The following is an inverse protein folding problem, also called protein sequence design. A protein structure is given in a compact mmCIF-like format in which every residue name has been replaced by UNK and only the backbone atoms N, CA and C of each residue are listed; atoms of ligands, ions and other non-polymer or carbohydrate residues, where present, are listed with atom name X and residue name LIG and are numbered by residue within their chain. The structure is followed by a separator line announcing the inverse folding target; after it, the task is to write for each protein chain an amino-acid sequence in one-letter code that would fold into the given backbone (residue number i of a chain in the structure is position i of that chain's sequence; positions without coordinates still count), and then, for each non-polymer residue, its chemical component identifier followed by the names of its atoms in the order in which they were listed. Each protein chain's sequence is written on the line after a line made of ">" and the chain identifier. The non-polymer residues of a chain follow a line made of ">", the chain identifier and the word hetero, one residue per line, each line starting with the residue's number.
data_IF_579368936637
#
_entry.id   IF_579368936637
#
_cell.length_a   1.000
_cell.length_b   1.000
_cell.length_c   1.000
_cell.angle_alpha   90.00
_cell.angle_beta   90.00
_cell.angle_gamma   90.00
#
_symmetry.space_group_name_H-M   'P 1'
#
loop_
_entity.id
_entity.type
_entity.pdbx_description
1 polymer ?
#
# COMPACT_ATOMS: atom_id res chain seq x y z
N UNK A 1 -6.88 -16.27 0.89
CA UNK A 1 -6.31 -15.05 0.69
C UNK A 1 -5.13 -14.38 1.95
N UNK A 2 -4.79 -14.67 3.02
CA UNK A 2 -4.55 -14.16 4.11
C UNK A 2 -2.86 -14.72 3.18
N UNK A 3 -2.47 -15.45 3.12
CA UNK A 3 -1.02 -16.07 2.77
C UNK A 3 -0.86 -15.41 0.82
N UNK A 4 -1.63 -14.53 0.30
CA UNK A 4 -1.84 -14.12 -0.73
C UNK A 4 -1.26 -12.78 -0.33
N UNK A 5 -1.49 -12.01 0.43
CA UNK A 5 -1.42 -10.54 0.83
C UNK A 5 -0.26 -10.61 1.85
N UNK A 6 -0.12 -10.96 2.91
CA UNK A 6 0.72 -10.86 3.32
C UNK A 6 1.99 -11.33 2.85
N UNK A 7 2.22 -12.71 1.68
CA UNK A 7 3.59 -12.84 0.84
C UNK A 7 3.66 -11.48 -0.29
N UNK A 8 2.81 -11.14 -0.67
CA UNK A 8 2.73 -9.81 -1.90
C UNK A 8 3.09 -8.45 -0.61
N UNK A 9 2.65 -8.16 0.02
CA UNK A 9 2.99 -7.12 0.93
C UNK A 9 4.29 -7.35 1.57
N UNK A 10 4.90 -8.41 2.09
CA UNK A 10 6.20 -8.47 2.03
C UNK A 10 7.27 -8.25 1.16
N UNK A 11 6.90 -9.22 0.14
CA UNK A 11 7.66 -8.70 -1.32
C UNK A 11 7.83 -7.37 -1.45
N UNK A 12 6.42 -6.54 -1.37
CA UNK A 12 6.75 -4.51 -1.94
C UNK A 12 7.61 -3.94 -0.44
N UNK A 13 7.41 -4.48 0.80
CA UNK A 13 8.29 -4.58 1.95
C UNK A 13 9.51 -4.48 1.40
N UNK A 14 10.28 -5.47 1.46
CA UNK A 14 11.70 -5.83 0.60
C UNK A 14 12.00 -5.06 -0.50
N UNK A 15 11.25 -4.71 -1.73
CA UNK A 15 11.28 -4.57 -2.97
C UNK A 15 11.54 -2.58 -2.35
N UNK A 16 11.03 -2.33 -1.54
CA UNK A 16 10.82 -0.68 -1.11
C UNK A 16 11.88 -0.19 0.30
N UNK A 17 12.27 -1.31 0.63
CA UNK A 17 13.35 -1.03 1.59
C UNK A 17 14.60 -1.88 0.97
N UNK A 18 15.14 -2.59 -0.05
CA UNK A 18 16.22 -2.69 -0.31
C UNK A 18 16.80 -1.18 -0.89
N UNK A 19 18.21 -0.83 -0.45
CA UNK A 19 18.52 0.06 -0.87
C UNK A 19 19.33 -0.11 -2.42
N UNK A 20 18.93 1.40 -3.22
CA UNK A 20 20.31 1.24 -4.32
C UNK A 20 21.68 1.23 -3.85
N UNK A 21 22.34 0.10 -4.39
CA UNK A 21 23.85 0.24 -4.22
C UNK A 21 24.30 1.13 -5.66
N UNK A 22 25.77 1.79 -5.13
CA UNK A 22 26.14 2.44 -5.50
C UNK A 22 26.99 1.84 -6.99
N UNK A 23 25.76 2.02 -7.97
CA UNK A 23 26.29 1.65 -9.60
C UNK A 23 27.71 2.76 -9.76
N UNK A 24 28.60 2.37 -10.58
CA UNK A 24 29.57 3.15 -10.78
C UNK A 24 29.20 4.13 -12.09
N UNK A 25 28.02 5.32 -11.28
CA UNK A 25 28.11 6.08 -12.69
C UNK A 25 28.99 7.35 -12.35
N UNK A 26 29.99 7.56 -13.36
CA UNK A 26 30.90 8.61 -13.47
C UNK A 26 29.69 9.81 -12.79
N UNK A 27 30.14 10.96 -11.30
CA UNK A 27 29.32 11.26 -11.02
C UNK A 27 28.68 12.86 -11.60
N UNK A 28 29.06 12.95 -12.80
CA UNK A 28 28.93 13.90 -13.89
C UNK A 28 27.90 13.84 -14.91
N UNK A 29 27.57 13.01 -15.18
CA UNK A 29 26.77 12.34 -16.48
C UNK A 29 25.22 12.81 -16.16
N UNK A 30 25.11 14.38 -17.16
CA UNK A 30 23.93 14.60 -17.33
C UNK A 30 22.94 13.64 -17.97
N UNK A 31 21.45 14.73 -17.83
CA UNK A 31 20.19 13.70 -19.13
C UNK A 31 21.05 13.34 -20.46
N UNK A 32 20.42 12.14 -20.63
CA UNK A 32 21.17 11.92 -21.92
C UNK A 32 21.00 12.66 -23.17
N UNK A 33 21.40 13.23 -23.80
CA UNK A 33 21.12 13.74 -25.09
C UNK A 33 21.78 12.93 -26.44
N UNK A 34 22.43 11.51 -26.69
CA UNK A 34 22.11 10.64 -27.68
C UNK A 34 20.47 10.07 -26.90
N UNK A 35 19.81 10.36 -28.34
CA UNK A 35 18.86 9.62 -29.25
C UNK A 35 18.65 7.81 -28.12
N UNK A 36 19.84 6.78 -28.70
CA UNK A 36 20.02 5.16 -28.01
C UNK A 36 20.32 5.53 -26.43
N UNK A 37 20.26 6.40 -26.03
CA UNK A 37 20.65 6.49 -24.27
C UNK A 37 19.29 6.97 -23.70
N UNK A 38 18.24 8.18 -24.40
CA UNK A 38 17.37 8.35 -24.44
C UNK A 38 15.83 7.36 -24.74
N UNK A 39 16.21 6.70 -25.58
CA UNK A 39 15.34 5.24 -25.92
C UNK A 39 15.51 4.62 -24.91
N UNK A 40 16.84 4.19 -23.63
CA UNK A 40 17.24 3.29 -22.72
C UNK A 40 16.81 3.58 -21.78
N UNK A 41 16.32 4.87 -21.37
CA UNK A 41 15.95 5.66 -20.08
C UNK A 41 14.43 5.77 -20.08
N UNK A 42 13.60 6.03 -21.46
CA UNK A 42 12.34 6.06 -21.61
C UNK A 42 11.75 4.87 -21.68
N UNK A 43 12.38 3.52 -21.88
CA UNK A 43 11.64 2.44 -22.06
C UNK A 43 11.27 1.39 -20.99
N UNK A 44 12.16 1.67 -19.80
CA UNK A 44 11.49 1.27 -18.34
C UNK A 44 10.43 2.58 -17.90
N UNK A 45 10.48 3.38 -17.90
CA UNK A 45 9.68 4.20 -17.86
C UNK A 45 7.91 4.11 -17.93
N UNK A 46 8.32 3.62 -19.62
CA UNK A 46 6.77 3.22 -19.88
C UNK A 46 6.11 2.22 -19.65
N UNK A 47 6.97 1.33 -19.16
CA UNK A 47 6.70 -0.23 -19.22
C UNK A 47 6.57 -0.86 -17.73
N UNK A 48 6.93 0.07 -16.83
CA UNK A 48 6.78 0.13 -15.22
C UNK A 48 5.16 1.10 -15.18
N UNK A 49 5.45 2.45 -16.05
CA UNK A 49 3.87 3.18 -16.29
C UNK A 49 3.00 1.88 -16.36
N UNK A 50 2.84 0.99 -17.30
CA UNK A 50 1.69 0.22 -17.21
C UNK A 50 1.47 -0.73 -17.09
N UNK A 51 2.22 -1.58 -16.11
CA UNK A 51 2.29 -2.23 -14.42
C UNK A 51 1.50 -1.46 -13.62
N UNK A 52 2.36 -0.16 -13.18
CA UNK A 52 2.02 0.52 -12.15
C UNK A 52 -0.14 1.07 -12.50
N UNK A 53 0.05 1.45 -13.80
CA UNK A 53 -1.72 1.87 -13.88
C UNK A 53 -2.77 0.67 -14.19
N UNK A 54 -1.74 -0.93 -14.61
CA UNK A 54 -2.36 -1.97 -14.82
C UNK A 54 -3.11 -2.22 -13.24
N UNK A 55 -2.16 -2.36 -11.80
CA UNK A 55 -2.32 -2.85 -10.68
C UNK A 55 -3.59 -1.60 -10.19
N UNK A 56 -3.60 0.00 -10.63
CA UNK A 56 -3.90 1.03 -10.18
C UNK A 56 -6.09 0.97 -10.14
N UNK A 57 -6.07 0.41 -11.61
CA UNK A 57 -6.97 0.10 -12.31
C UNK A 57 -7.32 -1.20 -11.75
N UNK A 58 -6.95 -1.93 -11.94
CA UNK A 58 -7.59 -3.51 -11.68
C UNK A 58 -7.80 -3.57 -9.92
N UNK A 59 -6.96 -2.73 -9.21
CA UNK A 59 -7.57 -2.53 -7.79
C UNK A 59 -8.55 -1.76 -7.29
N UNK A 60 -8.98 -0.69 -7.71
CA UNK A 60 -9.71 0.17 -8.06
C UNK A 60 -11.01 -0.40 -8.84
N UNK A 61 -10.88 -1.12 -9.31
CA UNK A 61 -12.23 -1.43 -10.92
C UNK A 61 -13.03 -2.65 -9.87
N UNK A 62 -12.14 -3.09 -9.55
CA UNK A 62 -13.02 -4.65 -8.55
C UNK A 62 -14.02 -4.17 -7.37
N UNK A 63 -13.81 -2.65 -7.28
CA UNK A 63 -15.00 -2.14 -6.16
C UNK A 63 -16.34 -1.52 -6.95
N UNK A 64 -16.12 -1.74 -8.35
CA UNK A 64 -17.46 -1.33 -8.88
C UNK A 64 -18.09 -2.02 -8.97
N UNK A 65 -19.31 -1.26 -8.82
CA UNK A 65 -20.95 -2.38 -8.85
C UNK A 65 -21.03 -2.96 -9.81
N UNK A 66 -20.53 -2.76 -10.90
CA UNK A 66 -20.55 -4.14 -12.20
C UNK A 66 -20.07 -5.13 -11.66
N UNK A 67 -18.97 -4.80 -11.03
CA UNK A 67 -17.80 -6.32 -10.47
C UNK A 67 -18.60 -7.52 -9.66
N UNK A 68 -19.50 -6.18 -8.39
CA UNK A 68 -20.40 -6.63 -6.99
C UNK A 68 -21.30 -7.10 -7.88
N UNK A 69 -22.55 -7.09 -8.46
CA UNK A 69 -23.44 -7.51 -9.03
C UNK A 69 -23.10 -9.03 -10.12
N UNK A 70 -21.81 -8.94 -10.83
CA UNK A 70 -21.23 -10.43 -11.37
C UNK A 70 -20.76 -11.03 -10.33
N UNK A 71 -20.00 -11.19 -9.39
CA UNK A 71 -20.29 -11.88 -8.08
C UNK A 71 -21.28 -12.50 -7.54
N UNK A 72 -22.10 -11.37 -7.01
CA UNK A 72 -23.33 -12.35 -7.13
C UNK A 72 -24.21 -12.93 -8.01
N UNK A 73 -24.15 -12.65 -9.30
CA UNK A 73 -24.94 -13.25 -9.93
C UNK A 73 -24.41 -14.98 -10.09
N UNK A 74 -23.24 -14.87 -9.72
CA UNK A 74 -22.55 -16.37 -9.67
C UNK A 74 -22.38 -16.80 -8.80
N UNK A 75 -22.90 -16.26 -7.49
CA UNK A 75 -22.90 -16.67 -6.32
C UNK A 75 -21.42 -16.67 -5.48
N UNK A 76 -20.78 -15.81 -5.48
CA UNK A 76 -19.48 -15.67 -4.84
C UNK A 76 -19.32 -14.31 -4.14
N UNK A 77 -20.62 -14.00 -3.97
CA UNK A 77 -20.47 -12.53 -2.73
C UNK A 77 -20.21 -12.54 -1.51
N UNK A 78 -20.27 -13.67 -0.97
CA UNK A 78 -19.66 -14.14 0.35
C UNK A 78 -18.05 -14.29 0.12
N UNK A 79 -17.27 -14.72 -1.29
CA UNK A 79 -15.66 -14.73 -1.36
C UNK A 79 -15.18 -13.39 -1.83
N UNK A 80 -16.42 -12.33 -2.43
CA UNK A 80 -16.00 -11.15 -2.93
C UNK A 80 -14.86 -10.64 -2.05
N UNK A 81 -14.59 -10.45 -1.04
CA UNK A 81 -13.40 -10.01 -0.17
C UNK A 81 -12.17 -10.68 -0.61
N UNK A 82 -12.35 -11.76 -0.17
CA UNK A 82 -11.12 -12.90 -0.55
C UNK A 82 -10.97 -12.71 -1.83
N UNK A 83 -11.30 -13.02 -2.83
CA UNK A 83 -11.31 -12.53 -4.37
C UNK A 83 -10.62 -11.44 -4.92
N UNK A 84 -11.11 -10.20 -3.89
CA UNK A 84 -10.81 -8.91 -4.53
C UNK A 84 -8.77 -8.84 -3.57
N UNK A 85 -8.56 -9.57 -2.25
CA UNK A 85 -7.44 -9.32 -1.77
C UNK A 85 -6.27 -10.47 -2.77
N UNK A 86 -7.12 -11.57 -3.04
CA UNK A 86 -6.15 -12.81 -3.99
C UNK A 86 -6.00 -11.76 -4.77
N UNK A 87 -6.95 -11.02 -5.79
CA UNK A 87 -6.36 -10.51 -7.06
C UNK A 87 -5.89 -9.52 -7.23
N UNK A 88 -6.05 -8.73 -6.27
CA UNK A 88 -4.90 -7.09 -5.54
C UNK A 88 -3.23 -7.90 -5.57
N UNK A 89 -3.37 -8.53 -4.70
CA UNK A 89 -2.06 -9.31 -4.69
C UNK A 89 -1.03 -9.97 -5.45
N UNK A 90 -1.85 -10.77 -6.19
CA UNK A 90 -1.17 -10.83 -7.32
C UNK A 90 -0.71 -10.35 -9.11
N UNK A 91 -1.97 -9.12 -8.65
CA UNK A 91 -1.28 -8.13 -9.80
C UNK A 91 -0.16 -7.06 -9.04
N UNK A 92 -0.25 -6.98 -7.81
CA UNK A 92 1.17 -6.56 -6.98
C UNK A 92 2.25 -7.59 -7.36
N UNK A 93 2.04 -8.92 -7.40
CA UNK A 93 3.24 -9.73 -7.66
C UNK A 93 4.05 -9.52 -8.98
N UNK A 94 2.99 -8.98 -10.14
CA UNK A 94 2.76 -9.27 -11.14
C UNK A 94 3.80 -7.83 -11.39
N UNK A 95 3.45 -6.73 -10.82
CA UNK A 95 4.32 -5.13 -11.35
C UNK A 95 4.92 -5.85 -10.75
N UNK A 96 5.91 -5.91 -9.65
CA UNK A 96 7.02 -6.24 -8.73
C UNK A 96 8.01 -7.21 -9.91
N UNK A 97 7.39 -8.21 -10.06
CA UNK A 97 8.11 -9.29 -11.00
C UNK A 97 8.61 -8.51 -12.33
N UNK A 98 8.08 -7.84 -12.78
CA UNK A 98 8.01 -7.11 -14.38
C UNK A 98 8.95 -6.23 -14.01
N UNK A 99 9.35 -5.01 -12.86
CA UNK A 99 9.77 -3.99 -12.78
C UNK A 99 11.07 -4.18 -13.48
N UNK A 100 11.39 -2.90 -14.14
CA UNK A 100 12.42 -2.67 -14.71
C UNK A 100 13.05 -1.25 -14.40
N UNK A 101 14.37 -1.89 -14.12
CA UNK A 101 15.85 -0.78 -13.64
C UNK A 101 16.20 -0.20 -14.99
N UNK A 102 16.25 1.05 -14.89
CA UNK A 102 16.92 1.95 -16.23
C UNK A 102 18.71 1.54 -16.04
N UNK A 103 19.82 0.75 -17.02
CA UNK A 103 20.74 0.60 -16.72
C UNK A 103 21.67 1.51 -16.22
N UNK A 104 21.69 3.36 -16.74
CA UNK A 104 22.48 4.15 -15.91
C UNK A 104 21.85 4.38 -14.81
N UNK A 105 20.66 3.98 -14.36
CA UNK A 105 20.14 4.65 -13.07
C UNK A 105 20.04 5.93 -12.54
N UNK A 106 19.03 7.22 -14.03
CA UNK A 106 18.71 8.32 -13.48
C UNK A 106 18.31 8.34 -12.03
N UNK A 107 18.98 9.33 -11.37
CA UNK A 107 18.88 9.48 -9.77
C UNK A 107 18.52 10.73 -9.74
N UNK A 108 17.79 11.17 -9.25
CA UNK A 108 16.53 12.14 -8.64
C UNK A 108 17.71 12.78 -6.99
N UNK A 109 18.11 11.77 -6.49
CA UNK A 109 18.94 11.71 -5.07
C UNK A 109 19.61 10.57 -5.06
N UNK A 110 20.62 10.38 -4.23
CA UNK A 110 21.46 9.45 -3.96
C UNK A 110 22.32 9.98 -2.32
N UNK A 111 21.95 9.01 -1.55
CA UNK A 111 22.88 9.17 0.04
C UNK A 111 23.59 8.08 -0.04
N UNK A 112 24.76 7.73 -0.19
CA UNK A 112 25.53 6.90 0.49
C UNK A 112 25.31 6.30 2.06
N UNK A 113 24.34 5.40 1.82
CA UNK A 113 24.35 4.51 3.26
C UNK A 113 25.00 3.55 3.24
N UNK A 114 25.98 3.17 2.36
CA UNK A 114 26.56 2.13 2.56
C UNK A 114 28.33 2.35 3.43
N UNK A 115 28.59 3.66 3.47
CA UNK A 115 29.40 4.24 4.21
C UNK A 115 29.64 5.06 5.47
N UNK A 116 28.08 6.01 5.68
CA UNK A 116 27.28 6.00 6.78
C UNK A 116 26.11 5.32 7.47
N UNK A 117 26.83 4.69 8.46
CA UNK A 117 25.81 3.82 9.49
C UNK A 117 24.65 4.39 10.00
N UNK A 118 25.03 5.62 10.65
CA UNK A 118 23.71 6.60 11.46
C UNK A 118 22.99 6.60 10.29
N UNK A 119 22.98 7.26 9.01
CA UNK A 119 22.35 7.26 8.15
C UNK A 119 21.45 5.76 7.53
N UNK A 120 22.08 4.92 7.45
CA UNK A 120 21.43 3.69 7.34
C UNK A 120 20.30 3.31 8.55
N UNK A 121 21.03 2.89 9.87
CA UNK A 121 19.92 2.98 10.42
C UNK A 121 19.02 3.81 11.04
N UNK A 122 18.98 5.51 10.31
CA UNK A 122 17.89 6.19 10.53
C UNK A 122 16.77 5.82 9.29
N UNK A 123 17.38 5.21 7.78
CA UNK A 123 16.45 4.96 7.01
C UNK A 123 16.03 3.56 7.17
N UNK A 124 16.54 2.54 7.80
CA UNK A 124 16.01 1.41 7.68
C UNK A 124 14.87 1.41 9.23
N UNK A 125 15.17 2.16 10.21
CA UNK A 125 14.39 2.42 10.92
C UNK A 125 13.08 2.93 10.60
N UNK A 126 13.20 4.03 10.22
CA UNK A 126 12.27 4.72 9.61
C UNK A 126 10.98 4.27 8.49
N UNK A 127 11.63 3.02 7.95
CA UNK A 127 11.47 2.04 6.92
C UNK A 127 10.12 1.08 8.18
N UNK A 128 11.25 0.44 8.86
CA UNK A 128 10.76 -1.26 9.75
C UNK A 128 9.38 0.10 10.52
N UNK A 129 9.23 1.62 11.17
CA UNK A 129 8.14 1.75 11.68
C UNK A 129 7.16 1.91 11.05
N UNK A 130 7.29 2.79 9.71
CA UNK A 130 6.45 2.60 8.77
C UNK A 130 5.59 1.31 8.55
N UNK A 131 6.50 0.38 8.37
CA UNK A 131 5.73 -0.89 8.16
C UNK A 131 5.17 -1.27 9.32
N UNK A 132 5.51 -1.26 10.61
CA UNK A 132 4.73 -1.42 11.91
C UNK A 132 3.59 -0.84 11.93
N UNK A 133 3.09 0.72 11.38
CA UNK A 133 2.24 1.24 11.30
C UNK A 133 1.46 0.51 10.07
N UNK A 134 1.88 0.30 9.41
CA UNK A 134 0.64 -0.26 7.91
C UNK A 134 0.17 -1.46 8.58
N UNK A 135 0.91 -2.52 8.92
CA UNK A 135 0.51 -3.82 10.09
C UNK A 135 -0.42 -3.41 10.86
N UNK A 136 0.45 -2.91 11.69
CA UNK A 136 -0.56 -2.66 13.14
C UNK A 136 -2.10 -2.11 12.52
N UNK A 137 -1.79 -0.83 11.99
CA UNK A 137 -3.47 -0.30 11.37
C UNK A 137 -4.02 -1.50 10.68
N UNK A 138 -3.72 -2.31 10.17
CA UNK A 138 -4.10 -3.95 9.54
C UNK A 138 -4.82 -4.50 10.72
N UNK A 139 -4.19 -4.74 11.41
CA UNK A 139 -4.46 -5.61 12.71
C UNK A 139 -5.75 -5.05 13.47
N UNK A 140 -5.86 -3.78 13.84
CA UNK A 140 -6.57 -2.55 14.22
C UNK A 140 -8.25 -2.61 13.75
N UNK A 141 -8.10 -2.94 11.99
CA UNK A 141 -9.27 -3.11 11.16
C UNK A 141 -9.93 -4.10 11.11
N UNK A 142 -9.43 -5.01 11.72
CA UNK A 142 -9.85 -6.67 11.91
C UNK A 142 -9.00 -7.25 10.86
N UNK A 143 -8.13 -7.85 11.06
CA UNK A 143 -7.35 -8.32 9.97
C UNK A 143 -8.17 -10.10 9.41
N UNK A 144 -8.83 -10.28 9.67
CA UNK A 144 -9.65 -11.46 9.35
C UNK A 144 -10.92 -11.24 8.38
N UNK A 145 -11.47 -9.59 8.76
CA UNK A 145 -12.77 -9.24 8.03
C UNK A 145 -11.88 -8.19 6.73
N UNK A 146 -11.04 -7.74 7.01
CA UNK A 146 -9.87 -7.55 5.95
C UNK A 146 -10.04 -8.56 4.63
N UNK A 147 -9.45 -9.40 5.17
CA UNK A 147 -9.16 -10.75 4.38
C UNK A 147 -10.03 -11.42 3.35
N UNK A 148 -11.21 -11.28 4.34
CA UNK A 148 -12.31 -11.80 3.69
C UNK A 148 -13.04 -13.11 4.53
N UNK A 149 -12.11 -13.67 6.08
CA UNK A 149 -12.86 -15.16 6.30
C UNK A 149 -12.81 -14.78 7.19
N UNK A 150 -13.10 -13.89 7.70
CA UNK A 150 -14.51 -13.21 8.52
C UNK A 150 -15.67 -13.51 8.19
N UNK A 151 -15.95 -12.61 6.59
CA UNK A 151 -17.37 -13.29 6.31
C UNK A 151 -17.70 -14.57 5.60
N UNK A 152 -17.05 -15.52 5.25
CA UNK A 152 -17.12 -16.84 5.39
C UNK A 152 -17.42 -17.40 6.19
N UNK A 153 -16.68 -17.58 7.64
CA UNK A 153 -17.08 -17.80 8.95
C UNK A 153 -18.57 -17.26 9.73
N UNK A 154 -19.21 -15.70 9.18
CA UNK A 154 -20.40 -15.50 10.15
C UNK A 154 -21.34 -15.91 9.39
N UNK A 155 -21.23 -16.52 7.58
CA UNK A 155 -22.39 -17.23 7.08
C UNK A 155 -22.36 -18.40 7.14
N UNK A 156 -21.18 -19.48 7.41
CA UNK A 156 -21.45 -20.94 7.95
C UNK A 156 -22.31 -21.24 9.41
N UNK A 157 -22.06 -20.07 10.05
CA UNK A 157 -22.88 -20.12 11.38
C UNK A 157 -24.19 -19.20 11.38
N UNK A 158 -24.42 -19.18 10.22
CA UNK A 158 -25.91 -18.02 10.06
C UNK A 158 -25.90 -17.11 11.45
N UNK A 159 -24.73 -15.99 10.81
CA UNK A 159 -24.91 -14.82 11.67
C UNK A 159 -25.13 -13.97 10.89
N UNK A 160 -25.47 -12.35 10.86
CA UNK A 160 -25.36 -11.43 10.23
C UNK A 160 -23.89 -10.98 9.53
N UNK A 161 -24.03 -10.31 8.90
CA UNK A 161 -23.03 -9.80 8.17
C UNK A 161 -21.93 -8.94 9.12
N UNK A 162 -19.93 -9.24 8.91
CA UNK A 162 -19.47 -8.90 10.17
C UNK A 162 -19.39 -7.05 10.13
N UNK A 163 -19.76 -6.23 9.36
CA UNK A 163 -20.23 -5.10 9.46
C UNK A 163 -21.84 -4.62 9.80
N UNK A 164 -22.33 -5.29 10.23
CA UNK A 164 -23.30 -5.20 10.53
C UNK A 164 -23.69 -4.85 12.33
N UNK A 165 -22.66 -5.78 12.74
CA UNK A 165 -22.36 -5.48 14.14
C UNK A 165 -21.68 -4.05 14.78
N UNK A 166 -21.13 -3.28 13.83
CA UNK A 166 -20.15 -2.10 13.94
C UNK A 166 -21.43 -0.78 13.71
N UNK A 167 -21.11 -0.14 14.74
CA UNK A 167 -21.35 1.19 14.97
C UNK A 167 -21.37 2.04 13.22
N UNK A 168 -22.87 2.90 13.04
CA UNK A 168 -22.90 3.34 11.71
C UNK A 168 -21.70 4.01 11.55
N UNK A 169 -21.20 5.06 12.85
CA UNK A 169 -20.22 6.28 12.25
C UNK A 169 -18.82 5.29 11.74
N UNK A 170 -18.49 4.05 12.19
CA UNK A 170 -17.39 3.35 12.04
C UNK A 170 -17.94 2.83 10.71
N UNK A 171 -18.91 2.21 10.51
CA UNK A 171 -19.18 1.70 8.77
C UNK A 171 -18.98 3.15 8.02
N UNK A 172 -19.25 4.41 8.36
CA UNK A 172 -19.21 5.90 7.37
C UNK A 172 -17.92 6.05 7.42
N UNK A 173 -17.35 5.62 8.42
CA UNK A 173 -15.52 6.05 8.56
C UNK A 173 -15.08 5.17 7.50
N UNK A 174 -15.44 4.07 7.40
CA UNK A 174 -14.60 2.71 6.75
C UNK A 174 -15.00 3.24 5.24
N UNK A 175 -16.18 3.90 4.96
CA UNK A 175 -16.38 4.08 3.44
C UNK A 175 -15.84 5.20 2.62
N UNK A 176 -15.54 6.19 3.91
CA UNK A 176 -14.76 7.20 3.42
C UNK A 176 -12.99 7.59 3.47
N UNK A 177 -12.60 6.53 4.68
CA UNK A 177 -11.23 6.20 4.68
C UNK A 177 -10.37 5.28 4.08
N UNK A 178 -10.41 5.14 2.84
CA UNK A 178 -9.83 3.89 1.72
C UNK A 178 -8.91 3.24 1.96
N UNK A 179 -7.60 4.34 2.42
CA UNK A 179 -6.32 4.11 2.48
C UNK A 179 -5.42 4.25 3.92
N UNK A 180 -6.11 3.88 4.88
CA UNK A 180 -5.68 4.24 6.37
C UNK A 180 -4.53 4.25 6.56
N UNK A 181 -3.26 3.62 6.15
CA UNK A 181 -2.12 3.36 6.13
C UNK A 181 -1.35 4.15 4.83
N UNK A 182 -2.19 5.35 4.23
CA UNK A 182 -1.58 6.11 3.67
C UNK A 182 -0.30 6.77 4.13
N UNK A 183 -0.28 7.33 5.13
CA UNK A 183 0.83 7.88 5.80
C UNK A 183 2.56 7.06 5.89
N UNK A 184 2.22 5.91 6.36
CA UNK A 184 3.00 5.01 6.07
C UNK A 184 3.54 4.43 4.84
N UNK A 185 2.63 4.37 3.96
CA UNK A 185 3.06 4.12 2.84
C UNK A 185 3.67 5.36 1.99
N UNK A 186 3.55 6.31 2.34
CA UNK A 186 3.97 7.86 1.39
C UNK A 186 5.42 7.53 2.35
N UNK A 187 5.62 7.46 3.87
CA UNK A 187 7.45 7.42 4.32
C UNK A 187 7.67 6.24 3.11
N UNK A 188 7.57 5.06 3.72
CA UNK A 188 8.43 4.25 2.40
C UNK A 188 8.45 4.14 0.67
N UNK A 189 7.55 5.04 0.44
CA UNK A 189 8.23 5.48 -1.00
C UNK A 189 8.96 6.64 -1.22
N UNK A 190 9.07 7.25 -0.62
CA UNK A 190 10.11 8.75 -0.49
C UNK A 190 11.19 8.46 0.24
N UNK A 191 11.35 8.10 1.40
CA UNK A 191 12.21 7.84 2.01
C UNK A 191 13.75 6.45 1.61
N UNK A 192 13.98 6.87 0.64
CA UNK A 192 14.67 5.98 0.00
C UNK A 192 16.29 6.54 0.01
N UNK A 193 17.10 5.60 0.08
CA UNK A 193 18.77 6.08 0.07
C UNK A 193 18.92 6.31 -1.13
N UNK A 194 18.23 5.94 -2.31
CA UNK A 194 18.14 6.95 -4.09
C UNK A 194 16.93 6.74 -4.08
N UNK A 195 16.69 7.81 -5.38
CA UNK A 195 15.36 7.94 -5.53
C UNK A 195 16.10 7.83 -7.43
N UNK A 196 15.70 6.76 -7.96
CA UNK A 196 15.58 6.49 -9.85
C UNK A 196 13.97 7.22 -9.91
N UNK A 197 13.90 7.59 -11.60
CA UNK A 197 13.00 7.89 -11.67
C UNK A 197 11.68 7.07 -11.93
N UNK A 198 12.39 5.67 -12.12
CA UNK A 198 10.52 4.89 -12.07
C UNK A 198 10.04 4.63 -10.96
N UNK A 199 10.93 4.33 -10.09
CA UNK A 199 10.86 4.61 -8.28
C UNK A 199 10.12 6.13 -8.28
N UNK A 200 10.59 6.96 -8.83
CA UNK A 200 9.67 8.68 -8.47
C UNK A 200 8.50 8.45 -9.16
N UNK A 201 8.65 7.79 -10.37
CA UNK A 201 7.02 7.51 -10.91
C UNK A 201 5.97 6.53 -10.23
N UNK A 202 6.43 5.76 -9.41
CA UNK A 202 5.97 4.57 -8.72
C UNK A 202 5.19 5.67 -7.85
N UNK A 203 6.01 6.08 -6.85
CA UNK A 203 5.53 6.69 -5.66
C UNK A 203 4.77 7.82 -5.72
N UNK A 204 4.80 9.09 -7.23
CA UNK A 204 4.13 9.60 -7.56
C UNK A 204 2.54 9.36 -7.65
N UNK A 205 2.75 8.00 -8.31
CA UNK A 205 1.34 7.48 -8.70
C UNK A 205 0.32 7.13 -7.69
N UNK A 206 1.55 5.96 -6.29
CA UNK A 206 0.35 6.12 -5.73
C UNK A 206 0.21 7.33 -4.47
N UNK A 207 1.26 7.50 -4.31
CA UNK A 207 0.61 9.16 -3.82
C UNK A 207 -0.39 9.75 -3.98
N UNK A 208 -0.63 9.89 -4.94
CA UNK A 208 -1.86 10.49 -5.85
C UNK A 208 -3.04 10.00 -6.07
N UNK A 209 -3.09 8.77 -5.92
CA UNK A 209 -3.62 7.88 -6.02
C UNK A 209 -4.58 7.55 -4.61
N UNK A 210 -3.51 7.08 -4.12
CA UNK A 210 -4.04 7.35 -2.40
C UNK A 210 -4.68 8.19 -1.74
N UNK A 211 -4.24 9.76 -2.05
CA UNK A 211 -4.57 11.12 -1.93
C UNK A 211 -5.92 11.08 -1.93
N UNK A 212 -5.87 10.99 -3.60
CA UNK A 212 -7.51 11.16 -3.82
C UNK A 212 -8.38 10.10 -3.37
N UNK A 213 -8.17 8.99 -2.81
CA UNK A 213 -9.09 8.25 -2.33
C UNK A 213 -8.99 8.28 -0.53
N UNK A 214 -8.38 9.51 -0.30
CA UNK A 214 -8.47 9.29 1.34
C UNK A 214 -9.45 10.72 1.30
N UNK A 215 -10.46 10.39 1.77
CA UNK A 215 -11.87 11.47 2.19
C UNK A 215 -11.83 11.57 3.33
N UNK A 216 -10.93 11.68 4.02
CA UNK A 216 -11.29 11.98 6.08
C UNK A 216 -12.04 13.41 6.11
N UNK A 217 -13.29 13.38 6.97
CA UNK A 217 -14.29 14.59 7.41
C UNK A 217 -13.54 14.41 8.94
N UNK A 218 -14.55 16.11 9.12
CA UNK A 218 -13.92 16.27 10.50
C UNK A 218 -14.90 15.36 11.63
N UNK A 219 -16.24 14.84 11.06
CA UNK A 219 -16.92 14.13 11.78
C UNK A 219 -15.90 12.60 12.09
N UNK A 220 -15.45 12.40 10.99
CA UNK A 220 -14.13 10.69 11.28
C UNK A 220 -13.21 11.40 12.31
N UNK A 221 -12.83 12.56 12.55
CA UNK A 221 -11.61 12.71 13.51
C UNK A 221 -12.48 12.73 14.95
N UNK A 222 -13.54 13.52 14.94
CA UNK A 222 -14.47 13.85 16.26
C UNK A 222 -15.16 11.66 16.75
N UNK A 223 -15.17 11.14 15.78
CA UNK A 223 -15.51 9.73 15.95
C UNK A 223 -14.02 8.78 16.72
N UNK A 224 -12.84 9.40 15.84
CA UNK A 224 -12.09 8.94 16.92
C UNK A 224 -11.73 9.34 17.92
N UNK A 225 -11.49 10.74 18.49
CA UNK A 225 -11.67 10.87 19.64
C UNK A 225 -12.55 10.73 20.40
N UNK A 226 -13.49 10.38 20.58
CA UNK A 226 -14.58 9.96 21.17
C UNK A 226 -14.19 8.17 21.82
N UNK A 227 -13.86 7.69 20.74
CA UNK A 227 -13.52 6.51 21.16
C UNK A 227 -11.94 5.82 22.08
N UNK A 228 -10.99 7.37 21.27
CA UNK A 228 -10.37 7.59 22.04
C UNK A 228 -10.44 7.62 23.89
N UNK A 229 -11.24 8.49 24.70
CA UNK A 229 -11.67 9.04 25.34
C UNK A 229 -12.32 7.98 25.75
N UNK A 230 -13.12 7.23 25.44
CA UNK A 230 -13.85 6.09 26.24
C UNK A 230 -12.92 4.98 26.21
N UNK A 231 -11.77 4.55 25.46
CA UNK A 231 -10.86 3.34 25.62
C UNK A 231 -10.28 4.06 27.24
N UNK A 232 -9.59 5.35 27.60
CA UNK A 232 -9.05 5.96 28.17
C UNK A 232 -9.86 5.79 29.76
N UNK A 233 -11.36 6.18 29.44
CA UNK A 233 -11.35 5.95 30.67
C UNK A 233 -11.56 4.62 31.12
N UNK A 234 -12.38 3.36 30.33
CA UNK A 234 -11.99 2.39 30.56
C UNK A 234 -10.75 1.45 31.10
N UNK A 235 -9.67 1.92 30.43
CA UNK A 235 -8.20 1.44 31.21
C UNK A 235 -7.89 1.91 32.63
N UNK A 236 -8.78 3.11 32.94
CA UNK A 236 -8.49 4.13 33.96
C UNK A 236 -9.61 3.30 35.49
N UNK A 237 -10.64 2.47 34.76
CA UNK A 237 -11.05 2.06 35.58
C UNK A 237 -10.43 0.57 35.93
N UNK A 238 -10.19 -0.35 34.80
CA UNK A 238 -9.82 -1.58 35.28
C UNK A 238 -7.72 -1.34 35.81
N UNK A 239 -7.19 -0.29 35.56
CA UNK A 239 -6.20 0.25 36.60
C UNK A 239 -6.45 0.65 38.14
N UNK A 240 -7.31 0.88 38.36
CA UNK A 240 -7.76 1.40 39.86
C UNK A 240 -8.37 -0.09 40.68
#
# INVERSE_FOLDING_TARGET
>A
AFISVFYSVSKLALFLATPITPQERQKDAGFPTDPAAVKAMLFPLFYNLIWVALFVLQHSGLRAPIVKRFYQAIGLDLAERSLYNIASSFSLLLLLKNWKTAPNQYRLWFFDAETNEALWWFMMGSHVLAWIIVYGGSLMVDLPELIGLKQTFYDVNDLAPPMSYKSRDLQDYYKRCRHPSFVGLSVVLWLTNGMSLERCLLAVIWTLYMYFAWNTTREDLEYHRQQLQRKRAELMRVTK
#
